data_IF_032170072679
#
_entry.id   IF_032170072679
#
_cell.length_a   1.000
_cell.length_b   1.000
_cell.length_c   1.000
_cell.angle_alpha   90.00
_cell.angle_beta   90.00
_cell.angle_gamma   90.00
#
_symmetry.space_group_name_H-M   'P 1'
#
loop_
_entity.id
_entity.type
_entity.pdbx_description
1 polymer ?
#
# COMPACT_ATOMS: atom_id res chain seq x y z
N UNK A 1 -58.62 25.40 -21.42
CA UNK A 1 -58.36 24.94 -22.57
C UNK A 1 -56.86 25.46 -22.74
N UNK A 2 -56.21 24.55 -22.15
CA UNK A 2 -54.43 24.44 -22.78
C UNK A 2 -53.56 23.03 -22.43
N UNK A 3 -53.40 22.15 -23.28
CA UNK A 3 -53.18 20.71 -23.20
C UNK A 3 -51.44 20.88 -22.54
N UNK A 4 -50.95 20.17 -21.61
CA UNK A 4 -49.98 19.31 -21.22
C UNK A 4 -49.32 18.79 -21.80
N UNK A 5 -48.20 19.28 -21.86
CA UNK A 5 -46.73 18.05 -22.59
C UNK A 5 -45.87 17.55 -21.94
N UNK A 6 -46.09 16.51 -21.24
CA UNK A 6 -45.28 15.81 -21.17
C UNK A 6 -43.65 15.22 -21.85
N UNK A 7 -42.69 15.42 -21.48
CA UNK A 7 -41.59 15.15 -22.35
C UNK A 7 -41.35 13.88 -21.47
N UNK A 8 -41.24 13.01 -22.19
CA UNK A 8 -41.04 11.65 -22.08
C UNK A 8 -38.91 11.42 -22.45
N UNK A 9 -37.93 11.68 -21.81
CA UNK A 9 -36.64 11.63 -21.55
C UNK A 9 -36.24 9.78 -22.21
N UNK A 10 -36.23 9.79 -23.30
CA UNK A 10 -35.40 8.16 -23.54
C UNK A 10 -34.05 8.34 -23.14
N UNK A 11 -34.25 7.01 -21.75
CA UNK A 11 -32.82 6.65 -21.75
C UNK A 11 -32.24 5.90 -22.68
N UNK A 12 -31.62 6.34 -23.87
CA UNK A 12 -30.79 5.05 -24.42
C UNK A 12 -29.24 4.80 -24.32
N UNK A 13 -29.66 3.21 -23.54
CA UNK A 13 -28.26 2.37 -23.12
C UNK A 13 -27.90 2.24 -24.15
N UNK A 14 -26.71 2.93 -25.17
CA UNK A 14 -25.65 2.37 -25.52
C UNK A 14 -24.89 1.12 -25.03
N UNK A 15 -25.51 -0.35 -25.53
CA UNK A 15 -24.87 -1.58 -25.21
C UNK A 15 -23.33 -1.35 -26.32
N UNK A 16 -22.12 -1.07 -25.75
CA UNK A 16 -20.76 -1.47 -26.82
C UNK A 16 -20.70 -3.31 -26.87
N UNK A 17 -20.93 -3.65 -27.68
CA UNK A 17 -20.86 -4.83 -28.41
C UNK A 17 -19.11 -4.57 -28.34
N UNK A 18 -18.56 -5.53 -27.48
CA UNK A 18 -17.45 -5.42 -27.37
C UNK A 18 -17.15 -7.06 -28.31
N UNK A 19 -16.79 -7.24 -29.74
CA UNK A 19 -16.43 -8.54 -30.31
C UNK A 19 -14.76 -9.14 -29.83
N UNK A 20 -14.85 -9.45 -28.54
CA UNK A 20 -13.89 -10.12 -28.00
C UNK A 20 -13.23 -11.39 -28.64
N UNK A 21 -12.20 -11.49 -29.34
CA UNK A 21 -11.58 -12.57 -29.83
C UNK A 21 -11.46 -13.48 -28.23
N UNK A 22 -11.84 -14.86 -28.33
CA UNK A 22 -12.30 -15.91 -27.08
C UNK A 22 -10.80 -16.22 -26.98
N UNK A 23 -10.28 -15.07 -25.95
CA UNK A 23 -9.09 -15.88 -25.07
C UNK A 23 -9.75 -17.32 -24.60
N UNK A 24 -8.64 -18.33 -24.97
CA UNK A 24 -8.98 -19.62 -24.32
C UNK A 24 -7.90 -19.69 -22.86
N UNK A 25 -8.47 -19.71 -22.09
CA UNK A 25 -8.13 -19.50 -20.41
C UNK A 25 -7.75 -21.13 -20.38
N UNK A 26 -6.83 -21.64 -19.97
CA UNK A 26 -6.24 -22.66 -19.60
C UNK A 26 -6.32 -22.99 -18.05
N UNK A 27 -7.50 -23.00 -17.75
CA UNK A 27 -7.81 -23.40 -16.61
C UNK A 27 -7.28 -24.97 -16.14
N UNK A 28 -6.48 -24.97 -15.14
CA UNK A 28 -6.28 -26.16 -14.19
C UNK A 28 -7.00 -25.48 -12.64
N UNK A 29 -8.01 -26.50 -13.43
CA UNK A 29 -9.44 -26.48 -12.03
C UNK A 29 -8.58 -27.41 -11.32
N UNK A 30 -8.51 -27.64 -10.02
CA UNK A 30 -8.13 -28.92 -9.18
C UNK A 30 -9.59 -29.20 -8.98
N UNK A 31 -9.78 -30.44 -8.94
CA UNK A 31 -11.10 -31.17 -8.36
C UNK A 31 -11.59 -30.53 -7.31
N UNK A 32 -12.82 -30.53 -6.93
CA UNK A 32 -13.64 -29.95 -5.45
C UNK A 32 -12.87 -29.96 -4.41
N UNK A 33 -12.54 -29.30 -3.84
CA UNK A 33 -12.14 -29.28 -2.16
C UNK A 33 -10.38 -28.90 -2.15
N UNK A 34 -9.70 -29.07 -3.06
CA UNK A 34 -8.56 -29.62 -2.77
C UNK A 34 -7.79 -27.71 -3.06
N UNK A 35 -6.69 -27.32 -2.27
CA UNK A 35 -6.29 -25.88 -2.53
C UNK A 35 -4.89 -25.69 -3.53
N UNK A 36 -4.90 -24.72 -4.20
CA UNK A 36 -3.78 -25.04 -5.63
C UNK A 36 -2.31 -24.84 -4.91
N UNK A 37 -2.00 -26.05 -5.28
CA UNK A 37 -0.34 -25.44 -4.51
C UNK A 37 0.61 -25.00 -5.96
N UNK A 38 1.13 -23.95 -5.26
CA UNK A 38 2.31 -23.82 -6.12
C UNK A 38 3.45 -23.68 -5.91
N UNK A 39 4.26 -24.31 -6.32
CA UNK A 39 5.77 -24.62 -6.42
C UNK A 39 6.46 -23.57 -6.96
N UNK A 40 7.84 -23.34 -6.64
CA UNK A 40 8.62 -21.71 -7.11
C UNK A 40 8.44 -22.09 -8.39
N UNK A 41 8.48 -21.00 -9.01
CA UNK A 41 8.60 -20.73 -10.92
C UNK A 41 7.78 -19.60 -11.62
N UNK A 42 7.68 -19.56 -12.19
CA UNK A 42 7.38 -18.64 -13.58
C UNK A 42 5.81 -19.15 -14.06
N UNK A 43 5.21 -17.76 -13.71
CA UNK A 43 3.69 -17.68 -14.90
C UNK A 43 3.90 -17.04 -16.28
N UNK A 44 3.65 -17.82 -17.09
CA UNK A 44 3.93 -17.49 -18.20
C UNK A 44 2.83 -16.67 -19.24
N UNK A 45 1.81 -17.38 -18.55
CA UNK A 45 0.29 -17.05 -19.31
C UNK A 45 -0.59 -16.12 -18.43
N UNK A 46 -1.41 -15.28 -18.18
CA UNK A 46 -3.00 -15.37 -17.83
C UNK A 46 -2.99 -16.25 -16.98
N UNK A 47 -3.26 -16.19 -15.60
CA UNK A 47 -3.92 -16.95 -15.08
C UNK A 47 -5.20 -16.75 -13.73
N UNK A 48 -5.91 -17.56 -13.57
CA UNK A 48 -6.31 -17.29 -12.61
C UNK A 48 -6.51 -17.90 -11.14
N UNK A 49 -6.54 -17.36 -10.13
CA UNK A 49 -6.31 -18.04 -8.18
C UNK A 49 -8.02 -17.83 -7.70
N UNK A 50 -8.38 -18.81 -7.12
CA UNK A 50 -9.74 -18.88 -6.79
C UNK A 50 -9.39 -19.58 -5.40
N UNK A 51 -10.51 -19.54 -4.34
CA UNK A 51 -10.35 -20.69 -3.15
C UNK A 51 -9.04 -20.26 -2.43
N UNK A 52 -8.48 -21.46 -2.20
CA UNK A 52 -7.05 -21.52 -1.56
C UNK A 52 -5.83 -21.97 -2.70
N UNK A 53 -4.65 -20.93 -2.26
CA UNK A 53 -3.13 -21.43 -2.93
C UNK A 53 -2.15 -21.57 -2.05
N UNK A 54 -1.14 -22.49 -1.74
CA UNK A 54 -0.50 -22.24 -1.25
C UNK A 54 0.96 -22.28 -2.10
N UNK A 55 1.84 -21.67 -1.60
CA UNK A 55 2.60 -21.02 -2.38
C UNK A 55 3.82 -21.37 -1.81
N UNK A 56 5.00 -21.96 -2.60
CA UNK A 56 6.33 -22.96 -1.75
C UNK A 56 7.34 -22.59 -2.10
N UNK A 57 7.63 -21.27 -2.39
CA UNK A 57 8.85 -20.45 -2.99
C UNK A 57 8.38 -19.37 -3.53
N UNK A 58 9.21 -18.51 -4.12
CA UNK A 58 9.41 -17.12 -5.38
C UNK A 58 8.34 -18.03 -6.47
N UNK A 59 7.43 -16.96 -6.25
CA UNK A 59 6.29 -17.55 -8.00
C UNK A 59 6.63 -15.87 -8.60
N UNK A 60 7.20 -15.95 -9.96
CA UNK A 60 7.13 -15.21 -10.47
C UNK A 60 5.94 -14.98 -12.03
N UNK A 61 5.16 -13.76 -11.72
CA UNK A 61 4.91 -12.80 -12.85
C UNK A 61 5.18 -12.27 -14.02
N UNK A 62 5.57 -13.35 -15.45
CA UNK A 62 6.68 -12.99 -16.13
C UNK A 62 5.68 -11.79 -16.79
N UNK A 63 6.49 -10.70 -17.74
CA UNK A 63 6.18 -9.88 -18.57
C UNK A 63 5.10 -10.08 -19.44
N UNK A 64 4.24 -9.47 -19.45
CA UNK A 64 3.05 -9.85 -20.24
C UNK A 64 2.28 -10.65 -20.00
N UNK A 65 2.64 -11.38 -19.01
CA UNK A 65 1.02 -12.17 -18.35
C UNK A 65 0.59 -11.48 -16.93
N UNK A 66 -0.85 -11.92 -16.83
CA UNK A 66 -1.53 -11.30 -15.95
C UNK A 66 -2.26 -12.17 -14.75
N UNK A 67 -1.73 -12.42 -13.33
CA UNK A 67 -2.57 -12.74 -12.32
C UNK A 67 -3.59 -12.07 -11.88
N UNK A 68 -4.64 -12.70 -12.46
CA UNK A 68 -6.15 -12.50 -11.23
C UNK A 68 -6.47 -13.31 -10.46
N UNK A 69 -6.70 -12.47 -9.18
CA UNK A 69 -6.93 -13.45 -7.90
C UNK A 69 -8.37 -13.00 -7.70
N UNK A 70 -9.20 -13.84 -7.97
CA UNK A 70 -10.88 -14.09 -7.31
C UNK A 70 -11.40 -13.37 -6.37
N UNK A 71 -12.70 -12.88 -5.85
CA UNK A 71 -12.78 -12.57 -4.36
C UNK A 71 -12.92 -13.64 -3.50
N UNK A 72 -12.73 -13.64 -2.26
CA UNK A 72 -12.11 -14.57 -1.28
C UNK A 72 -11.20 -15.49 -1.52
N UNK A 73 -10.70 -15.26 -2.27
CA UNK A 73 -9.19 -16.28 -2.48
C UNK A 73 -8.29 -16.01 -1.26
N UNK A 74 -7.80 -17.09 -0.97
CA UNK A 74 -6.98 -16.88 0.14
C UNK A 74 -5.15 -17.51 -0.33
N UNK A 75 -4.47 -16.73 0.01
CA UNK A 75 -3.43 -16.95 -0.91
C UNK A 75 -1.78 -17.25 0.31
N UNK A 76 -1.83 -18.18 0.72
CA UNK A 76 -0.79 -18.69 2.48
C UNK A 76 0.70 -19.17 1.17
N UNK A 77 1.49 -18.41 1.84
CA UNK A 77 2.64 -18.70 1.69
C UNK A 77 3.56 -19.66 2.83
N UNK A 78 4.32 -20.56 2.38
CA UNK A 78 4.75 -21.65 3.04
C UNK A 78 6.06 -20.69 4.00
N UNK A 79 6.40 -20.72 5.11
CA UNK A 79 7.91 -20.24 5.33
C UNK A 79 9.32 -20.83 4.70
N UNK A 80 9.98 -20.56 4.08
CA UNK A 80 10.71 -20.74 3.62
C UNK A 80 11.78 -20.56 4.44
N UNK A 81 13.53 -21.41 4.07
CA UNK A 81 14.65 -20.91 5.02
C UNK A 81 15.31 -19.78 3.51
N UNK A 82 15.37 -18.38 3.97
CA UNK A 82 15.95 -17.44 3.00
C UNK A 82 17.39 -17.87 2.30
N UNK A 83 17.94 -18.95 2.59
CA UNK A 83 19.34 -19.11 1.75
C UNK A 83 19.07 -20.83 1.59
N UNK A 84 17.52 -21.78 1.43
CA UNK A 84 17.44 -22.65 0.56
C UNK A 84 17.09 -22.62 -0.67
N UNK A 85 16.89 -23.96 -1.13
CA UNK A 85 17.20 -24.23 -3.07
C UNK A 85 15.35 -23.56 -3.44
N UNK A 86 14.83 -23.07 -2.20
CA UNK A 86 13.41 -22.35 -2.92
C UNK A 86 13.51 -20.86 -2.87
N UNK A 87 14.98 -20.66 -2.51
CA UNK A 87 15.31 -18.89 -3.18
C UNK A 87 15.41 -18.73 -4.62
N UNK A 88 14.18 -17.98 -5.26
CA UNK A 88 14.80 -17.88 -6.42
C UNK A 88 15.67 -16.66 -6.83
N UNK A 89 16.16 -16.42 -5.88
CA UNK A 89 17.29 -15.16 -6.06
C UNK A 89 18.11 -14.95 -7.55
N UNK A 90 17.46 -14.19 -8.22
CA UNK A 90 17.89 -14.13 -9.81
C UNK A 90 18.42 -12.53 -9.48
N UNK A 91 18.08 -11.51 -8.49
CA UNK A 91 18.09 -10.24 -8.46
C UNK A 91 17.88 -9.89 -7.09
N UNK A 92 19.20 -10.05 -6.38
CA UNK A 92 19.24 -9.96 -4.64
C UNK A 92 19.11 -8.60 -4.39
N UNK A 93 19.25 -7.64 -5.39
CA UNK A 93 19.03 -5.91 -5.11
C UNK A 93 17.28 -5.52 -4.44
N UNK A 94 16.37 -6.42 -5.20
CA UNK A 94 14.90 -6.66 -5.72
C UNK A 94 14.22 -7.82 -4.34
N UNK A 95 14.99 -8.34 -3.87
CA UNK A 95 14.67 -9.86 -3.60
C UNK A 95 14.82 -9.72 -1.84
N UNK A 96 13.50 -10.53 -1.18
CA UNK A 96 13.37 -11.06 0.01
C UNK A 96 14.13 -11.83 0.89
N UNK A 97 14.06 -12.49 2.38
CA UNK A 97 14.45 -13.56 2.09
C UNK A 97 14.16 -14.88 2.37
N UNK A 98 12.46 -14.45 1.78
CA UNK A 98 11.24 -15.82 2.23
C UNK A 98 10.87 -15.35 0.80
N UNK A 99 9.54 -16.24 0.56
CA UNK A 99 8.69 -16.80 -0.50
C UNK A 99 8.11 -15.43 -0.44
N UNK A 100 7.98 -15.24 -2.06
CA UNK A 100 7.30 -13.98 -2.76
C UNK A 100 6.72 -13.95 -3.93
N UNK A 101 5.84 -13.39 -4.03
CA UNK A 101 5.30 -13.08 -5.37
C UNK A 101 5.52 -12.00 -5.82
N UNK A 102 6.62 -11.79 -6.89
CA UNK A 102 7.20 -11.40 -7.89
C UNK A 102 6.18 -11.00 -9.00
N UNK A 103 6.01 -9.79 -9.21
CA UNK A 103 5.16 -9.41 -10.47
C UNK A 103 5.75 -8.36 -11.42
N UNK A 104 6.31 -8.46 -12.32
CA UNK A 104 6.70 -8.30 -13.90
C UNK A 104 6.07 -7.88 -14.64
N UNK A 105 4.77 -8.53 -14.69
CA UNK A 105 3.86 -8.74 -15.75
C UNK A 105 2.58 -8.00 -14.63
N UNK A 106 1.39 -7.89 -14.47
CA UNK A 106 0.59 -7.62 -13.54
C UNK A 106 -0.41 -8.23 -12.79
N UNK A 107 -0.49 -7.89 -12.03
CA UNK A 107 -1.50 -8.35 -10.82
C UNK A 107 -3.18 -7.10 -10.96
N UNK A 108 -4.36 -8.32 -10.96
CA UNK A 108 -5.49 -7.90 -10.39
C UNK A 108 -6.07 -8.74 -9.58
N UNK A 109 -6.01 -8.22 -7.97
CA UNK A 109 -6.16 -8.69 -6.56
C UNK A 109 -7.52 -8.28 -6.52
N UNK A 110 -8.23 -8.22 -6.51
CA UNK A 110 -10.16 -7.26 -6.65
C UNK A 110 -10.74 -8.11 -5.83
N UNK A 111 -11.04 -7.96 -4.64
CA UNK A 111 -12.17 -8.30 -3.66
C UNK A 111 -13.08 -7.94 -3.50
N UNK A 112 -14.09 -8.25 -2.34
CA UNK A 112 -15.25 -7.08 -1.99
C UNK A 112 -15.19 -7.24 -0.79
N UNK A 113 -16.06 -6.31 0.03
CA UNK A 113 -16.33 -6.18 1.62
C UNK A 113 -16.68 -7.53 2.25
N UNK A 114 -17.32 -8.28 1.52
CA UNK A 114 -17.81 -9.46 2.03
C UNK A 114 -16.97 -10.32 1.46
N UNK A 115 -15.90 -10.47 0.55
CA UNK A 115 -15.63 -11.77 -0.01
C UNK A 115 -14.02 -10.87 -0.11
N UNK A 116 -12.95 -10.74 0.80
CA UNK A 116 -11.58 -10.01 0.68
C UNK A 116 -11.04 -10.89 0.33
N UNK A 117 -10.06 -10.74 -0.31
CA UNK A 117 -8.88 -11.50 -0.70
C UNK A 117 -7.84 -11.67 0.75
N UNK A 118 -7.43 -12.68 0.90
CA UNK A 118 -6.29 -12.38 2.04
C UNK A 118 -4.78 -13.27 1.19
N UNK A 119 -3.99 -12.60 1.89
CA UNK A 119 -2.34 -12.60 1.74
C UNK A 119 -1.65 -12.96 3.03
N UNK A 120 -1.52 -14.27 3.57
CA UNK A 120 -0.68 -14.78 4.13
C UNK A 120 0.24 -15.66 4.61
N UNK A 121 0.73 -15.68 5.86
CA UNK A 121 1.73 -16.99 6.58
C UNK A 121 0.89 -18.23 6.40
N UNK A 122 1.29 -19.40 6.05
CA UNK A 122 0.91 -20.35 5.86
C UNK A 122 0.76 -21.42 7.22
N UNK A 123 1.66 -20.42 8.28
CA UNK A 123 1.98 -21.73 9.83
C UNK A 123 1.10 -21.13 10.10
N UNK A 124 0.80 -22.06 11.15
CA UNK A 124 0.21 -22.36 12.57
C UNK A 124 -0.12 -20.96 13.03
N UNK A 125 1.20 -20.43 13.44
CA UNK A 125 1.21 -19.18 14.75
C UNK A 125 1.93 -18.37 13.90
N UNK A 126 1.66 -17.66 12.82
CA UNK A 126 2.49 -17.19 11.82
C UNK A 126 2.62 -15.31 12.46
N UNK A 127 3.71 -14.66 11.96
CA UNK A 127 4.39 -13.85 12.26
C UNK A 127 5.12 -12.91 11.37
N UNK A 128 5.18 -11.61 11.54
CA UNK A 128 5.80 -10.76 10.45
C UNK A 128 6.62 -11.34 10.24
N UNK A 129 7.16 -11.31 8.97
CA UNK A 129 8.16 -11.67 7.80
C UNK A 129 8.27 -13.12 7.62
N UNK A 130 6.97 -13.66 8.02
CA UNK A 130 7.36 -15.34 7.74
C UNK A 130 6.93 -15.42 6.24
N UNK A 131 6.86 -14.29 5.36
CA UNK A 131 7.25 -14.81 3.90
C UNK A 131 7.44 -13.24 3.73
N UNK A 132 8.02 -13.13 2.12
CA UNK A 132 8.53 -11.85 1.65
C UNK A 132 8.21 -10.67 1.40
N UNK A 133 7.22 -10.35 0.52
CA UNK A 133 6.27 -9.32 -0.28
C UNK A 133 5.80 -9.91 -1.19
N UNK A 134 4.23 -8.91 -1.61
CA UNK A 134 3.97 -8.79 -2.71
C UNK A 134 4.80 -7.89 -3.82
N UNK A 135 5.62 -8.29 -4.67
CA UNK A 135 6.88 -7.42 -5.46
C UNK A 135 6.95 -7.20 -6.66
N UNK A 136 6.43 -5.61 -6.98
CA UNK A 136 6.13 -5.26 -7.93
C UNK A 136 7.40 -4.79 -8.68
N UNK A 137 8.07 -5.27 -9.75
CA UNK A 137 9.04 -4.99 -10.22
C UNK A 137 8.65 -4.55 -12.04
N UNK A 138 9.37 -3.13 -12.03
CA UNK A 138 9.07 -2.53 -13.63
C UNK A 138 7.40 -2.43 -13.97
N UNK A 139 6.55 -2.51 -13.47
CA UNK A 139 5.19 -3.24 -14.14
C UNK A 139 4.43 -1.60 -13.99
N UNK A 140 2.88 -2.03 -13.97
CA UNK A 140 2.27 -1.15 -14.72
C UNK A 140 0.54 -1.86 -14.34
N UNK A 141 -0.13 -1.00 -13.95
CA UNK A 141 -1.84 -1.61 -13.98
C UNK A 141 -2.25 -2.28 -13.44
N UNK A 142 -1.27 -2.81 -11.87
CA UNK A 142 -1.65 -3.49 -10.72
C UNK A 142 -3.03 -2.89 -9.73
N UNK A 143 -3.85 -3.55 -9.76
CA UNK A 143 -4.81 -3.33 -8.57
C UNK A 143 -4.88 -4.29 -7.42
N UNK A 144 -4.90 -3.48 -6.28
CA UNK A 144 -5.15 -4.15 -5.11
C UNK A 144 -6.33 -3.33 -4.62
N UNK A 145 -7.42 -4.15 -4.29
CA UNK A 145 -9.00 -4.04 -3.77
C UNK A 145 -9.44 -4.62 -2.64
N UNK A 146 -10.08 -4.25 -1.83
CA UNK A 146 -10.63 -5.48 -0.80
C UNK A 146 -9.46 -6.62 -0.47
N UNK A 147 -8.01 -5.94 -0.01
CA UNK A 147 -7.27 -7.32 -0.03
C UNK A 147 -6.90 -7.07 1.75
N UNK A 148 -6.64 -7.93 2.38
CA UNK A 148 -6.12 -8.42 3.51
C UNK A 148 -4.63 -8.89 3.25
N UNK A 149 -3.16 -8.07 3.64
CA UNK A 149 -2.36 -8.58 3.71
C UNK A 149 -1.49 -8.46 5.57
N UNK A 150 -1.24 -10.06 5.59
CA UNK A 150 -0.70 -9.84 7.00
C UNK A 150 1.11 -10.84 6.72
N UNK A 151 1.23 -10.49 7.99
CA UNK A 151 2.64 -11.38 7.85
C UNK A 151 4.14 -11.56 7.29
N UNK A 152 3.93 -10.80 6.00
CA UNK A 152 4.83 -10.35 5.23
C UNK A 152 5.77 -9.52 5.61
N UNK A 153 7.45 -9.60 5.42
CA UNK A 153 8.00 -8.94 5.34
C UNK A 153 7.99 -7.37 5.13
N UNK A 154 7.17 -7.49 4.04
CA UNK A 154 6.64 -6.00 3.71
C UNK A 154 5.15 -6.50 3.04
N UNK A 155 4.13 -5.80 3.33
CA UNK A 155 3.04 -6.25 2.37
C UNK A 155 2.79 -6.57 0.83
N UNK A 156 3.44 -4.55 0.76
CA UNK A 156 3.42 -4.46 -0.80
C UNK A 156 4.89 -3.81 -0.69
N UNK A 157 5.58 -4.16 -1.65
CA UNK A 157 6.47 -3.74 -2.07
C UNK A 157 6.76 -3.39 -3.62
N UNK A 158 7.10 -2.09 -4.01
CA UNK A 158 7.23 -1.52 -5.36
C UNK A 158 8.16 -0.55 -6.00
N UNK A 159 8.94 -1.45 -6.95
CA UNK A 159 10.03 -0.47 -7.41
C UNK A 159 9.93 -0.30 -8.99
N UNK A 160 9.77 0.57 -9.19
CA UNK A 160 8.93 1.05 -10.81
C UNK A 160 7.87 0.27 -11.19
N UNK A 161 7.08 0.84 -10.20
CA UNK A 161 5.48 -0.05 -10.55
C UNK A 161 4.48 1.08 -10.33
N UNK A 162 3.47 0.57 -10.96
CA UNK A 162 2.49 1.55 -11.28
C UNK A 162 1.11 0.94 -10.50
N UNK A 163 0.05 0.85 -9.17
CA UNK A 163 -0.37 0.47 -8.15
C UNK A 163 -1.53 1.21 -8.02
N UNK A 164 -2.97 0.95 -7.99
CA UNK A 164 -4.14 0.91 -6.76
C UNK A 164 -4.21 0.57 -5.83
N UNK A 165 -4.29 0.73 -4.60
CA UNK A 165 -4.09 0.22 -3.40
C UNK A 165 -5.19 0.45 -2.32
N UNK A 166 -6.86 0.29 -2.35
CA UNK A 166 -7.91 0.41 -2.09
C UNK A 166 -8.97 -0.09 -1.43
N UNK A 167 -9.41 0.15 -0.24
CA UNK A 167 -10.14 -0.49 0.57
C UNK A 167 -9.41 -2.12 1.70
N UNK A 168 -8.28 -2.12 1.31
CA UNK A 168 -7.18 -3.02 2.03
C UNK A 168 -6.82 -3.00 3.61
N UNK A 169 -6.76 -4.10 4.08
CA UNK A 169 -6.59 -4.27 5.68
C UNK A 169 -5.03 -4.79 5.25
N UNK A 170 -3.82 -3.55 5.67
CA UNK A 170 -2.78 -4.03 6.33
C UNK A 170 -2.49 -4.29 7.77
N UNK A 171 -1.58 -5.37 8.30
CA UNK A 171 -1.68 -5.89 9.69
C UNK A 171 -0.41 -7.01 9.88
N UNK A 172 0.17 -6.98 11.20
CA UNK A 172 1.12 -7.91 11.37
C UNK A 172 2.37 -8.16 10.38
N UNK A 173 2.64 -6.91 9.39
CA UNK A 173 3.72 -7.48 8.74
C UNK A 173 5.20 -6.46 9.26
N UNK A 174 6.10 -6.62 8.86
CA UNK A 174 7.53 -5.98 9.14
C UNK A 174 7.16 -4.42 8.94
N UNK A 175 6.56 -4.61 7.41
CA UNK A 175 6.53 -2.88 6.70
C UNK A 175 5.19 -3.15 6.11
N UNK A 176 4.02 -2.64 6.06
CA UNK A 176 2.56 -2.47 5.33
C UNK A 176 3.30 -2.10 3.98
N UNK A 177 3.90 -1.30 3.44
CA UNK A 177 4.02 -0.66 2.50
C UNK A 177 5.11 -0.13 2.06
N UNK A 178 5.98 -0.55 0.95
CA UNK A 178 7.46 -0.01 0.89
C UNK A 178 7.21 0.54 -0.89
N UNK A 179 8.06 1.70 -1.63
CA UNK A 179 8.00 2.11 -3.00
C UNK A 179 9.55 2.81 -2.44
N UNK A 180 9.77 2.82 -3.85
CA UNK A 180 11.05 3.64 -4.64
C UNK A 180 11.60 3.47 -5.93
N UNK A 181 11.78 4.64 -6.29
CA UNK A 181 12.48 4.48 -8.21
C UNK A 181 13.94 3.94 -7.72
N UNK A 182 14.18 3.15 -8.49
CA UNK A 182 15.41 2.51 -9.88
C UNK A 182 15.80 3.12 -10.56
N UNK A 183 16.89 3.09 -10.75
CA UNK A 183 17.60 3.44 -11.84
C UNK A 183 17.49 2.50 -13.23
N UNK A 184 17.62 1.28 -13.01
CA UNK A 184 17.53 -0.04 -13.58
C UNK A 184 16.02 0.05 -13.99
N UNK A 185 15.26 0.40 -13.72
CA UNK A 185 13.73 0.15 -14.27
C UNK A 185 13.21 1.49 -14.97
N UNK A 186 12.49 1.36 -16.08
CA UNK A 186 12.52 2.46 -16.94
C UNK A 186 10.94 3.06 -16.28
N UNK A 187 10.02 2.58 -15.55
CA UNK A 187 8.79 2.63 -15.06
C UNK A 187 9.14 3.28 -13.93
N UNK A 188 8.29 4.34 -13.67
CA UNK A 188 8.55 4.95 -12.55
C UNK A 188 7.24 4.35 -11.65
N UNK A 189 7.74 4.44 -10.19
CA UNK A 189 6.92 3.97 -9.40
C UNK A 189 5.49 5.37 -8.92
N UNK A 190 4.34 4.95 -9.33
CA UNK A 190 3.05 5.74 -9.22
C UNK A 190 2.40 4.79 -8.13
N UNK A 191 2.23 5.33 -6.82
CA UNK A 191 1.14 4.39 -5.98
C UNK A 191 -0.20 5.30 -5.48
N UNK A 192 -1.00 4.72 -5.56
CA UNK A 192 -2.50 5.69 -5.03
C UNK A 192 -2.50 4.63 -3.80
N UNK A 193 -2.52 4.99 -2.47
CA UNK A 193 -2.73 4.58 -1.33
C UNK A 193 -4.43 5.31 -0.80
N UNK A 194 -5.63 4.53 -0.85
CA UNK A 194 -6.74 5.27 -0.68
C UNK A 194 -7.64 4.39 0.27
N UNK A 195 -8.20 4.97 1.43
CA UNK A 195 -9.16 4.10 2.22
C UNK A 195 -8.84 2.61 2.66
N UNK A 196 -7.57 2.76 3.18
CA UNK A 196 -6.86 1.38 3.59
C UNK A 196 -6.39 1.33 5.14
N UNK A 197 -6.75 0.06 5.79
CA UNK A 197 -6.73 -0.02 7.06
C UNK A 197 -5.68 -0.60 7.32
N UNK A 198 -4.46 0.51 7.94
CA UNK A 198 -3.02 0.15 8.08
C UNK A 198 -2.84 -0.09 9.78
N UNK A 199 -2.48 -1.07 10.36
CA UNK A 199 -2.78 -1.41 12.02
C UNK A 199 -1.56 -2.53 12.24
N UNK A 200 -0.98 -2.27 13.52
CA UNK A 200 -0.40 -3.28 13.83
C UNK A 200 0.91 -4.05 12.81
N UNK A 201 1.35 -3.21 12.45
CA UNK A 201 2.49 -3.29 11.47
C UNK A 201 4.28 -2.69 12.37
N UNK A 202 5.20 -3.23 12.08
CA UNK A 202 6.15 -2.25 12.55
C UNK A 202 6.43 -1.21 11.45
N UNK A 203 6.40 -1.37 10.22
CA UNK A 203 6.31 0.43 10.27
C UNK A 203 4.73 0.32 9.17
N UNK A 204 3.92 1.74 9.16
CA UNK A 204 3.30 2.42 8.00
C UNK A 204 3.61 1.93 6.17
N UNK A 205 3.70 2.87 6.02
CA UNK A 205 3.78 3.34 4.71
C UNK A 205 5.15 4.10 4.64
N UNK A 206 6.39 3.50 3.90
CA UNK A 206 7.37 3.70 3.52
C UNK A 206 7.43 4.67 2.07
N UNK A 207 8.08 5.67 1.78
CA UNK A 207 8.05 6.09 0.57
C UNK A 207 9.44 6.51 -0.17
N UNK A 208 10.37 6.14 -0.95
CA UNK A 208 11.56 6.69 -0.89
C UNK A 208 12.16 7.50 -2.46
N UNK A 209 13.20 7.66 -2.52
CA UNK A 209 14.24 7.95 -3.91
C UNK A 209 13.42 8.50 -5.18
N UNK A 210 12.87 9.57 -4.84
CA UNK A 210 11.98 10.08 -5.93
C UNK A 210 10.39 10.06 -6.45
N UNK A 211 10.21 8.96 -5.17
CA UNK A 211 8.61 8.99 -5.68
C UNK A 211 7.88 9.78 -4.84
N UNK A 212 6.31 9.88 -5.75
CA UNK A 212 5.44 10.70 -5.12
C UNK A 212 4.15 10.66 -4.89
N UNK A 213 3.74 9.51 -3.90
CA UNK A 213 2.68 8.73 -3.89
C UNK A 213 1.07 9.61 -3.72
N UNK A 214 0.04 9.50 -3.70
CA UNK A 214 -0.96 9.47 -2.90
C UNK A 214 -1.38 9.41 -1.83
N UNK A 215 -1.57 9.58 -0.61
CA UNK A 215 -1.77 8.75 0.35
C UNK A 215 -2.84 9.50 1.00
N UNK A 216 -3.80 9.07 1.01
CA UNK A 216 -5.53 9.48 1.37
C UNK A 216 -6.40 8.72 2.28
N UNK A 217 -7.23 9.52 2.95
CA UNK A 217 -8.20 8.93 3.58
C UNK A 217 -7.96 7.29 4.21
N UNK A 218 -6.61 7.18 4.41
CA UNK A 218 -6.38 5.83 5.42
C UNK A 218 -6.76 5.90 6.81
N UNK A 219 -6.40 4.60 7.50
CA UNK A 219 -6.39 4.35 8.94
C UNK A 219 -5.31 4.31 9.31
N UNK A 220 -4.55 4.98 9.89
CA UNK A 220 -2.82 4.08 10.29
C UNK A 220 -2.51 4.44 11.44
N UNK A 221 -2.40 3.25 12.32
CA UNK A 221 -2.34 3.49 13.14
C UNK A 221 -1.93 2.37 13.73
N UNK A 222 -1.45 2.46 15.34
CA UNK A 222 -0.85 1.24 16.17
C UNK A 222 0.79 0.73 15.28
N UNK A 223 1.46 1.29 14.60
CA UNK A 223 2.39 0.52 14.10
C UNK A 223 3.32 1.02 14.62
N UNK A 224 4.44 0.11 14.92
CA UNK A 224 5.27 -0.04 16.14
C UNK A 224 5.90 1.50 16.22
N UNK A 225 6.97 0.87 15.12
CA UNK A 225 8.05 2.22 14.64
C UNK A 225 7.30 3.57 14.30
N UNK A 226 6.03 3.65 12.89
CA UNK A 226 6.19 4.63 12.12
C UNK A 226 4.80 4.52 11.32
N UNK A 227 3.87 5.63 11.50
CA UNK A 227 2.91 5.36 10.50
C UNK A 227 3.43 5.85 8.97
N UNK A 228 4.06 6.96 8.66
CA UNK A 228 4.40 7.20 7.52
C UNK A 228 6.30 7.91 7.20
N UNK A 229 6.40 7.01 6.00
CA UNK A 229 8.36 7.73 6.37
C UNK A 229 8.50 7.97 5.31
N UNK A 230 8.83 9.21 4.65
CA UNK A 230 9.48 9.81 3.79
C UNK A 230 11.03 9.46 3.02
N UNK A 231 11.29 9.05 2.71
CA UNK A 231 13.31 9.08 2.95
C UNK A 231 13.63 9.37 1.29
N UNK A 232 13.82 10.36 0.93
CA UNK A 232 14.86 11.01 -0.56
C UNK A 232 13.63 10.50 -1.74
N UNK A 233 12.80 11.23 -0.83
CA UNK A 233 11.64 11.25 -1.85
C UNK A 233 11.38 12.81 -2.89
N UNK A 234 9.93 12.50 -3.56
CA UNK A 234 9.52 13.50 -4.08
C UNK A 234 8.23 14.09 -3.34
N UNK A 235 7.77 14.98 -3.86
CA UNK A 235 6.48 15.93 -2.97
C UNK A 235 5.43 14.98 -3.06
N UNK A 236 5.01 14.05 -2.03
CA UNK A 236 4.08 13.23 -1.65
C UNK A 236 2.59 14.39 -1.76
N UNK A 237 1.47 13.70 -1.68
CA UNK A 237 0.35 14.20 -1.42
C UNK A 237 0.00 13.59 -0.30
N UNK A 238 -0.39 14.10 1.24
CA UNK A 238 -0.93 13.25 2.31
C UNK A 238 -1.87 14.08 2.62
N UNK A 239 -3.22 13.57 2.97
CA UNK A 239 -4.69 14.30 2.95
C UNK A 239 -5.63 13.33 3.92
N UNK A 240 -6.09 14.01 4.59
CA UNK A 240 -7.65 13.25 5.18
C UNK A 240 -7.26 11.69 5.86
N UNK A 241 -5.85 11.29 6.37
CA UNK A 241 -5.52 10.66 6.72
C UNK A 241 -5.56 10.68 8.31
N UNK A 242 -6.00 9.41 9.19
CA UNK A 242 -5.67 9.51 10.57
C UNK A 242 -4.28 8.92 10.68
N UNK A 243 -3.47 9.65 11.14
CA UNK A 243 -2.09 9.08 11.36
C UNK A 243 -1.93 9.05 12.94
N UNK A 244 -2.33 7.95 13.55
CA UNK A 244 -2.53 8.16 15.12
C UNK A 244 -2.15 6.69 16.09
N UNK A 245 -1.55 6.84 17.66
CA UNK A 245 -1.34 5.97 17.95
C UNK A 245 -0.05 5.05 17.56
N UNK A 246 1.07 5.62 16.34
CA UNK A 246 2.17 5.32 15.75
C UNK A 246 3.40 5.04 16.95
N UNK A 247 4.64 4.52 17.12
CA UNK A 247 5.83 4.77 17.20
C UNK A 247 5.81 6.47 17.44
N UNK A 248 6.21 7.13 15.76
CA UNK A 248 6.33 8.15 15.01
C UNK A 248 5.04 8.32 14.02
N UNK A 249 4.19 9.52 13.83
CA UNK A 249 3.35 9.62 13.19
C UNK A 249 3.64 9.67 11.94
N UNK A 250 4.63 11.14 11.36
CA UNK A 250 5.48 10.96 9.99
C UNK A 250 7.04 11.40 10.69
N UNK A 251 7.92 10.77 9.60
CA UNK A 251 8.98 10.60 9.71
C UNK A 251 9.69 11.45 8.27
N UNK A 252 10.31 11.96 7.75
CA UNK A 252 10.54 12.66 6.72
C UNK A 252 12.25 13.27 6.73
N UNK A 253 12.79 12.42 5.74
CA UNK A 253 14.36 12.58 5.85
C UNK A 253 14.69 12.71 4.01
N UNK A 254 15.23 14.10 3.87
CA UNK A 254 15.88 14.64 2.59
C UNK A 254 14.75 14.26 1.70
N UNK A 255 13.32 14.71 2.00
CA UNK A 255 11.93 15.10 1.25
C UNK A 255 11.78 16.26 0.71
N UNK A 256 11.79 16.72 -0.56
CA UNK A 256 11.23 18.13 -0.78
C UNK A 256 9.96 18.49 -1.52
N UNK A 257 9.92 19.04 -0.89
CA UNK A 257 7.62 20.02 -1.43
C UNK A 257 6.46 18.92 -0.80
N UNK A 258 6.97 18.35 0.28
CA UNK A 258 6.41 17.51 0.78
C UNK A 258 4.98 18.41 1.59
N UNK A 259 3.45 17.85 1.58
CA UNK A 259 2.59 18.54 1.68
C UNK A 259 2.08 17.42 2.50
N UNK A 260 1.69 18.19 3.79
CA UNK A 260 0.69 17.34 4.93
C UNK A 260 -0.85 18.36 5.02
N UNK A 261 -1.72 17.79 4.71
CA UNK A 261 -2.62 18.78 4.92
C UNK A 261 -3.69 17.75 5.51
N UNK A 262 -4.84 18.71 6.24
CA UNK A 262 -6.30 18.16 6.48
C UNK A 262 -5.81 16.45 6.90
N UNK A 263 -5.18 16.14 7.85
CA UNK A 263 -5.12 15.16 8.07
C UNK A 263 -4.86 15.17 9.59
N UNK A 264 -5.49 13.61 10.68
CA UNK A 264 -5.53 13.54 12.28
C UNK A 264 -4.42 13.05 12.26
N UNK A 265 -3.65 14.20 13.05
CA UNK A 265 -2.04 13.43 13.34
C UNK A 265 -1.63 13.24 15.14
N UNK A 266 -2.30 12.55 16.00
CA UNK A 266 -1.80 12.27 17.36
C UNK A 266 -1.72 10.98 17.75
N UNK A 267 -1.68 11.14 19.41
CA UNK A 267 -1.35 10.55 20.06
C UNK A 267 -0.52 9.28 19.55
N UNK A 268 0.68 9.87 18.94
CA UNK A 268 1.89 9.30 18.53
C UNK A 268 3.06 8.80 19.67
N UNK A 269 3.47 7.96 19.73
CA UNK A 269 4.20 7.63 21.03
C UNK A 269 5.35 8.48 21.30
N UNK A 270 6.55 8.86 20.09
CA UNK A 270 7.01 9.97 20.29
C UNK A 270 7.35 10.99 19.83
N UNK A 271 6.50 11.85 18.41
CA UNK A 271 6.43 12.57 17.52
C UNK A 271 4.85 12.39 16.71
N UNK A 272 4.79 13.27 16.60
CA UNK A 272 3.55 13.60 15.75
C UNK A 272 4.21 13.67 14.54
N UNK A 273 5.02 14.11 14.16
CA UNK A 273 6.08 14.93 12.92
C UNK A 273 7.74 14.68 13.38
N UNK A 274 8.46 13.76 12.68
CA UNK A 274 9.65 14.18 13.06
C UNK A 274 10.68 14.67 11.71
N UNK A 275 11.67 15.48 11.49
CA UNK A 275 12.45 15.55 10.34
C UNK A 275 13.64 15.26 10.84
N UNK A 276 14.57 14.44 10.21
CA UNK A 276 15.77 13.70 10.45
C UNK A 276 16.98 14.14 9.95
N UNK A 277 18.17 14.02 9.98
CA UNK A 277 19.28 14.47 9.75
C UNK A 277 19.31 14.74 8.27
N UNK A 278 19.77 15.86 7.06
CA UNK A 278 19.50 16.10 5.99
C UNK A 278 18.29 15.89 5.24
N UNK A 279 16.84 16.53 6.50
CA UNK A 279 16.01 17.34 6.12
C UNK A 279 15.79 18.63 5.83
N UNK A 280 16.84 18.76 4.94
CA UNK A 280 16.71 20.99 5.45
C UNK A 280 16.09 21.74 4.76
N UNK A 281 14.54 21.16 3.88
CA UNK A 281 13.96 21.95 3.62
C UNK A 281 12.26 21.67 4.30
N UNK A 282 11.95 23.49 4.14
CA UNK A 282 10.89 23.24 5.28
C UNK A 282 9.28 22.74 4.87
N UNK A 283 8.74 22.24 6.06
CA UNK A 283 7.59 20.86 5.36
C UNK A 283 6.31 21.81 6.01
N UNK A 284 5.63 22.32 5.14
CA UNK A 284 4.09 22.50 5.21
C UNK A 284 2.95 21.84 5.38
N UNK A 285 2.66 21.67 6.76
CA UNK A 285 2.21 21.07 7.54
C UNK A 285 0.96 22.19 8.12
N UNK A 286 0.33 22.56 7.72
CA UNK A 286 -0.95 23.40 7.87
C UNK A 286 -2.00 22.75 7.60
N UNK A 287 -3.16 23.29 8.59
CA UNK A 287 -4.62 23.03 8.07
C UNK A 287 -4.67 21.22 8.80
N UNK A 288 -3.89 20.54 9.66
CA UNK A 288 -3.88 19.68 9.95
C UNK A 288 -4.47 19.70 11.39
N UNK A 289 -5.09 18.75 12.34
CA UNK A 289 -5.04 18.45 13.81
C UNK A 289 -4.23 17.66 14.45
N UNK A 290 -3.62 18.23 15.48
CA UNK A 290 -2.73 17.86 16.07
C UNK A 290 -3.39 16.69 17.52
N UNK A 291 -4.50 16.84 17.96
CA UNK A 291 -4.97 15.95 19.10
C UNK A 291 -5.54 17.09 19.84
N UNK A 292 -4.68 18.47 19.95
CA UNK A 292 -5.53 19.28 20.51
C UNK A 292 -4.65 20.48 20.03
N UNK A 293 -5.07 22.01 20.86
CA UNK A 293 -5.28 23.02 19.98
C UNK A 293 -4.82 23.97 21.10
N UNK A 294 -3.58 23.03 22.29
CA UNK A 294 -2.63 23.94 22.66
C UNK A 294 -1.36 23.79 21.58
N UNK A 295 -1.13 25.24 21.41
CA UNK A 295 0.06 25.00 20.52
C UNK A 295 1.51 24.40 21.43
N UNK A 296 1.65 24.58 22.55
CA UNK A 296 2.96 24.46 23.26
C UNK A 296 2.84 22.63 23.19
N UNK A 297 1.83 22.02 23.14
CA UNK A 297 1.53 20.79 23.42
C UNK A 297 2.00 20.46 21.59
N UNK A 298 1.21 21.10 20.87
CA UNK A 298 1.54 20.54 19.51
C UNK A 298 3.13 20.60 19.36
N UNK A 299 3.75 21.36 19.41
CA UNK A 299 5.25 21.77 19.43
C UNK A 299 6.15 20.66 20.12
N UNK A 300 5.64 20.51 21.11
CA UNK A 300 6.45 19.16 22.28
C UNK A 300 6.34 17.82 21.30
N UNK A 301 5.73 17.58 20.52
CA UNK A 301 5.27 16.50 19.42
C UNK A 301 5.96 16.56 18.25
N UNK A 302 6.52 17.88 18.03
CA UNK A 302 7.10 18.11 16.74
C UNK A 302 8.88 17.70 16.76
N UNK A 303 9.22 17.49 16.31
CA UNK A 303 11.14 17.30 16.06
C UNK A 303 11.44 18.41 15.02
N UNK A 304 12.23 19.53 14.74
CA UNK A 304 12.45 19.79 13.26
C UNK A 304 13.35 21.15 13.95
N UNK A 305 13.59 22.27 12.83
CA UNK A 305 14.65 23.34 13.21
C UNK A 305 14.44 24.01 14.81
N UNK A 306 13.77 24.11 15.40
CA UNK A 306 13.58 24.37 16.63
C UNK A 306 14.35 23.58 17.67
N UNK A 307 14.70 22.45 17.60
CA UNK A 307 15.47 21.48 18.22
C UNK A 307 16.97 20.93 17.64
N UNK A 308 16.85 21.70 16.41
CA UNK A 308 18.03 20.75 15.55
C UNK A 308 18.37 21.88 14.72
N UNK A 309 19.45 22.73 14.75
CA UNK A 309 19.60 24.07 13.78
C UNK A 309 19.61 23.75 12.07
N UNK A 310 20.44 22.48 11.92
CA UNK A 310 20.85 21.68 10.60
C UNK A 310 19.14 21.20 9.46
N UNK A 311 18.06 21.25 10.76
CA UNK A 311 17.01 20.85 9.74
C UNK A 311 16.04 21.76 9.35
N UNK A 312 15.13 21.70 8.34
CA UNK A 312 13.77 22.52 7.81
C UNK A 312 13.38 22.83 9.17
N UNK A 313 12.55 24.01 8.84
CA UNK A 313 11.22 24.41 9.40
C UNK A 313 9.83 23.49 9.26
N UNK A 314 9.19 23.39 10.25
CA UNK A 314 7.56 22.65 9.99
C UNK A 314 6.62 23.60 10.19
N UNK A 315 6.25 24.25 9.40
CA UNK A 315 4.62 25.28 9.31
C UNK A 315 3.94 24.71 9.98
N UNK A 316 3.36 24.20 11.11
CA UNK A 316 1.96 23.87 11.46
C UNK A 316 1.10 24.93 11.94
N UNK A 317 1.04 26.09 11.30
CA UNK A 317 0.56 27.44 11.44
C UNK A 317 -1.01 27.08 10.84
N UNK A 318 -2.30 27.73 11.31
CA UNK A 318 -3.60 27.66 10.86
C UNK A 318 -3.79 25.83 10.75
N UNK A 319 -3.26 25.88 11.96
CA UNK A 319 -4.13 23.98 12.84
C UNK A 319 -5.45 24.15 12.95
N UNK A 320 -5.74 22.75 12.78
CA UNK A 320 -7.68 22.96 13.01
C UNK A 320 -7.84 23.15 14.28
N UNK A 321 -8.82 23.33 14.74
CA UNK A 321 -9.33 23.20 16.12
C UNK A 321 -10.45 22.00 16.66
N UNK A 322 -10.52 21.09 15.81
CA UNK A 322 -11.32 20.30 15.72
C UNK A 322 -10.76 19.08 14.92
N UNK A 323 -10.82 17.52 15.20
CA UNK A 323 -10.83 16.53 14.12
C UNK A 323 -11.36 16.96 12.96
N UNK A 324 -10.22 16.90 11.78
CA UNK A 324 -11.25 17.16 10.79
C UNK A 324 -11.88 15.71 9.95
N UNK A 325 -13.01 16.24 9.49
CA UNK A 325 -13.82 15.31 9.25
C UNK A 325 -13.69 14.72 8.47
N UNK A 326 -13.85 13.25 7.79
CA UNK A 326 -13.78 12.75 6.86
C UNK A 326 -12.32 12.01 6.51
N UNK A 327 -11.61 12.25 7.40
CA UNK A 327 -10.15 12.07 7.76
C UNK A 327 -10.26 10.34 8.12
N UNK A 328 -9.66 9.84 7.32
CA UNK A 328 -9.44 8.42 7.77
C UNK A 328 -10.65 7.61 6.79
N UNK A 329 -10.89 6.54 7.44
CA UNK A 329 -11.88 5.52 6.47
C UNK A 329 -13.60 6.48 6.74
N UNK A 330 -14.28 6.11 5.77
CA UNK A 330 -15.58 6.36 6.03
C UNK A 330 -16.34 5.22 7.27
N UNK A 331 -17.54 6.23 8.23
CA UNK A 331 -17.92 5.45 8.93
C UNK A 331 -19.10 4.82 8.36
#
# INVERSE_FOLDING_TARGET
MTKSVVRRILTTCIMLAFMGTAVSFSLAVPASGEALIVEKGIIKSDTVWEKEVIIKGDVEIALGATLIVMPGTVVRFVKIDANGPADNNQNKEHHFPRAELIVRGRILAQGTRERMISFTSAEDSPRPADWGAINLLNTTGNVLEFCEVSHANMGLHCHGGQVTVTNCYFHDNGVAMGQKNVKEFETKSVVSILYNRITGNGGGILFGKGTSPTISHNEIRNNKFFGIYGKKAGAANVRYNNTVRNGKGVILFAVKGFRLRENNISDNKEYNLSLLEGQIWDVDARNNWWGTTDEKQIKNLIWDKDEDDSLGKLDFSDFSGSPIKGAGLPQ
#
